data_IF_936800217424
#
_entry.id   IF_936800217424
#
_cell.length_a   1.000
_cell.length_b   1.000
_cell.length_c   1.000
_cell.angle_alpha   90.00
_cell.angle_beta   90.00
_cell.angle_gamma   90.00
#
_symmetry.space_group_name_H-M   'P 1'
#
loop_
_entity.id
_entity.type
_entity.pdbx_description
1 polymer ?
#
# COMPACT_ATOMS: atom_id res chain seq x y z
N UNK A 1 55.65 47.88 0.37
CA UNK A 1 54.54 47.68 1.40
C UNK A 1 53.29 48.86 0.76
N UNK A 2 52.14 47.84 0.19
CA UNK A 2 51.08 47.44 1.29
C UNK A 2 50.54 45.82 0.68
N UNK A 3 50.83 44.51 1.35
CA UNK A 3 50.54 43.70 0.94
C UNK A 3 48.37 43.86 1.45
N UNK A 4 47.95 43.05 0.50
CA UNK A 4 46.80 42.35 0.29
C UNK A 4 46.03 42.02 1.76
N UNK A 5 45.09 42.12 2.27
CA UNK A 5 44.02 41.34 3.09
C UNK A 5 42.40 41.55 2.42
N UNK A 6 42.22 40.63 1.41
CA UNK A 6 40.65 40.33 1.23
C UNK A 6 40.23 39.19 2.54
N UNK A 7 38.69 39.61 3.42
CA UNK A 7 38.21 38.90 4.29
C UNK A 7 37.50 38.25 3.24
N UNK A 8 37.21 37.13 2.88
CA UNK A 8 35.88 36.31 2.16
C UNK A 8 35.21 36.11 3.38
N UNK A 9 33.88 36.49 3.58
CA UNK A 9 33.06 36.26 4.02
C UNK A 9 32.44 35.18 3.62
N UNK A 10 32.85 33.50 4.61
CA UNK A 10 32.06 32.32 4.75
C UNK A 10 30.63 32.32 5.64
N UNK A 11 29.49 32.52 4.35
CA UNK A 11 28.50 32.82 4.68
C UNK A 11 28.38 31.51 4.53
N UNK A 12 28.71 30.20 5.96
CA UNK A 12 27.95 29.24 6.14
C UNK A 12 26.41 28.97 5.06
N UNK A 13 26.09 28.47 4.54
CA UNK A 13 25.10 27.93 4.51
C UNK A 13 25.06 26.73 5.02
N UNK A 14 24.11 27.03 5.96
CA UNK A 14 23.09 26.00 6.31
C UNK A 14 22.55 24.95 5.92
N UNK A 15 22.70 23.89 4.82
CA UNK A 15 21.71 23.39 3.93
C UNK A 15 20.90 22.18 4.97
N UNK A 16 19.67 23.14 5.30
CA UNK A 16 18.57 22.67 5.68
C UNK A 16 18.63 21.39 4.73
N UNK A 17 18.84 20.00 5.83
CA UNK A 17 18.90 18.71 5.12
C UNK A 17 17.48 18.13 5.28
N UNK A 18 16.48 18.38 4.17
CA UNK A 18 15.41 17.98 4.20
C UNK A 18 15.40 16.55 4.39
N UNK A 19 15.18 15.83 5.34
CA UNK A 19 14.68 14.64 5.78
C UNK A 19 13.87 14.19 4.66
N UNK A 20 14.31 13.35 3.68
CA UNK A 20 13.10 12.41 3.08
C UNK A 20 13.59 11.06 3.54
N UNK A 21 12.03 10.38 4.13
CA UNK A 21 12.33 8.98 4.49
C UNK A 21 12.42 8.06 3.24
N UNK A 22 13.46 7.62 3.37
CA UNK A 22 14.11 6.33 2.17
C UNK A 22 13.06 4.75 2.38
N UNK A 23 12.22 5.08 1.65
CA UNK A 23 11.70 3.62 1.65
C UNK A 23 12.15 2.15 1.85
N UNK A 24 13.51 2.79 1.49
CA UNK A 24 14.56 1.24 1.44
C UNK A 24 15.28 1.67 2.76
N UNK A 25 15.19 0.95 3.71
CA UNK A 25 16.20 0.74 4.78
C UNK A 25 16.82 -0.54 5.24
N UNK A 26 17.65 -0.47 6.34
CA UNK A 26 17.99 -2.05 7.11
C UNK A 26 16.95 -1.70 8.33
N UNK A 27 16.84 -2.35 9.48
CA UNK A 27 16.73 -2.86 10.57
C UNK A 27 16.93 -4.33 11.14
N UNK A 28 17.73 -4.28 12.32
CA UNK A 28 18.15 -5.41 12.70
C UNK A 28 18.62 -6.29 12.16
N UNK A 29 19.55 -5.87 10.67
CA UNK A 29 20.13 -6.67 9.60
C UNK A 29 19.47 -7.23 8.70
N UNK A 30 17.71 -6.76 8.74
CA UNK A 30 17.04 -6.94 7.51
C UNK A 30 16.65 -5.77 6.73
N UNK A 31 17.25 -5.68 5.27
CA UNK A 31 16.69 -5.38 4.48
C UNK A 31 15.03 -4.74 3.83
N UNK A 32 14.54 -4.01 4.26
CA UNK A 32 12.85 -3.92 3.76
C UNK A 32 13.11 -2.92 2.69
N UNK A 33 12.05 -2.89 1.97
CA UNK A 33 12.19 -2.10 0.35
C UNK A 33 10.27 -2.21 0.60
N UNK A 34 9.82 -1.19 1.08
CA UNK A 34 8.53 -0.95 0.87
C UNK A 34 8.28 0.18 -0.33
N UNK A 35 9.14 0.43 -1.21
CA UNK A 35 8.55 0.99 -2.70
C UNK A 35 7.38 0.72 -3.38
N UNK A 36 6.92 -0.90 -3.26
CA UNK A 36 6.02 -1.34 -3.77
C UNK A 36 4.06 -1.20 -3.05
N UNK A 37 4.37 0.01 -1.97
CA UNK A 37 3.96 0.80 -1.00
C UNK A 37 3.60 2.29 -1.40
N UNK A 38 4.51 2.59 -2.69
CA UNK A 38 4.42 4.14 -2.88
C UNK A 38 3.17 4.61 -3.95
N UNK A 39 1.96 4.87 -3.30
CA UNK A 39 0.64 5.73 -3.39
C UNK A 39 0.18 6.57 -1.92
N UNK A 40 -0.83 7.06 -2.71
CA UNK A 40 -1.28 7.82 -2.07
C UNK A 40 -2.80 7.12 -1.20
N UNK A 41 -2.70 6.67 0.01
CA UNK A 41 -4.08 5.73 0.66
C UNK A 41 -4.59 6.98 1.59
N UNK A 42 -5.94 6.60 1.30
CA UNK A 42 -7.14 6.94 2.28
C UNK A 42 -7.36 6.52 2.88
N UNK A 43 -7.40 6.86 4.63
CA UNK A 43 -8.33 6.14 5.43
C UNK A 43 -8.64 6.92 6.58
N UNK A 44 -10.39 6.64 6.12
CA UNK A 44 -11.77 7.79 6.93
C UNK A 44 -12.09 7.02 7.95
N UNK A 45 -12.45 7.81 8.89
CA UNK A 45 -12.57 7.05 10.37
C UNK A 45 -13.87 8.27 10.43
N UNK A 46 -15.61 7.96 10.80
CA UNK A 46 -16.88 8.34 11.13
C UNK A 46 -17.20 8.24 12.25
N UNK A 47 -17.53 8.95 12.91
CA UNK A 47 -17.92 8.56 14.59
C UNK A 47 -19.12 10.00 15.08
N UNK A 48 -20.23 9.95 15.62
CA UNK A 48 -20.99 10.99 16.10
C UNK A 48 -20.18 11.96 16.75
N UNK A 49 -20.16 13.22 17.01
CA UNK A 49 -20.47 13.71 18.29
C UNK A 49 -21.56 14.97 18.21
N UNK A 50 -21.63 15.49 19.89
CA UNK A 50 -22.70 16.24 20.36
C UNK A 50 -23.06 17.60 19.42
N UNK A 51 -21.80 17.80 18.35
CA UNK A 51 -22.31 19.05 16.85
C UNK A 51 -22.72 18.05 15.38
N UNK A 52 -22.49 17.11 15.53
CA UNK A 52 -23.08 16.49 14.32
C UNK A 52 -22.37 15.76 14.41
N UNK A 53 -21.92 14.68 12.84
CA UNK A 53 -21.20 13.41 12.52
C UNK A 53 -19.95 13.81 11.67
N UNK A 54 -19.03 13.65 12.51
CA UNK A 54 -17.18 13.87 12.36
C UNK A 54 -17.31 12.68 11.47
N UNK A 55 -16.71 12.99 10.22
CA UNK A 55 -15.76 12.50 9.23
C UNK A 55 -14.34 13.13 9.51
N UNK A 56 -13.14 12.30 9.88
CA UNK A 56 -11.82 12.10 9.45
C UNK A 56 -11.28 11.46 8.73
N UNK A 57 -10.44 11.94 7.79
CA UNK A 57 -9.92 10.98 6.09
C UNK A 57 -8.47 11.96 6.11
N UNK A 58 -7.57 11.31 6.37
CA UNK A 58 -6.08 10.87 6.41
C UNK A 58 -5.47 10.11 4.96
N UNK A 59 -5.09 11.14 4.33
CA UNK A 59 -4.20 10.75 3.22
C UNK A 59 -2.79 10.32 3.74
N UNK A 60 -2.47 9.89 2.99
CA UNK A 60 -1.05 9.16 3.65
C UNK A 60 -0.53 8.73 2.53
N UNK A 61 1.31 9.00 2.26
CA UNK A 61 2.06 8.66 1.55
C UNK A 61 3.57 8.60 2.27
N UNK A 62 4.03 7.19 1.76
CA UNK A 62 5.41 6.93 3.02
C UNK A 62 6.85 7.35 1.92
N UNK A 63 6.54 7.19 0.42
CA UNK A 63 8.05 7.51 -0.04
C UNK A 63 7.98 8.82 -0.42
N UNK A 64 6.63 9.02 -0.74
CA UNK A 64 7.07 10.39 -1.80
C UNK A 64 6.04 11.66 -0.79
N UNK A 65 6.57 12.60 -0.81
CA UNK A 65 5.83 13.84 -0.25
C UNK A 65 4.22 14.23 -0.98
N UNK A 66 3.04 14.39 -0.15
CA UNK A 66 1.82 14.77 -1.08
C UNK A 66 1.40 16.11 -1.26
N UNK A 67 1.67 16.09 -3.23
CA UNK A 67 1.47 17.15 -3.86
C UNK A 67 -0.14 17.25 -4.03
N UNK A 68 -0.41 18.22 -3.38
CA UNK A 68 -2.24 18.39 -3.58
C UNK A 68 -1.81 19.83 -4.45
N UNK A 69 -2.98 19.59 -5.71
CA UNK A 69 -2.97 20.65 -6.68
C UNK A 69 -3.82 21.81 -5.89
N UNK A 70 -2.61 22.86 -6.72
CA UNK A 70 -2.67 23.91 -6.26
C UNK A 70 -4.17 24.97 -6.38
N UNK A 71 -5.01 24.74 -7.24
CA UNK A 71 -6.22 24.83 -7.75
C UNK A 71 -7.73 24.73 -7.10
N UNK A 72 -7.63 23.62 -6.03
CA UNK A 72 -8.59 24.01 -5.02
C UNK A 72 -8.21 24.32 -3.54
N UNK A 73 -9.20 25.64 -3.47
CA UNK A 73 -8.89 26.10 -2.61
C UNK A 73 -8.13 26.06 -0.66
N UNK A 74 -6.95 27.08 -0.77
CA UNK A 74 -5.35 26.77 0.00
C UNK A 74 -5.91 26.31 1.42
N UNK A 75 -7.50 26.80 2.36
CA UNK A 75 -7.92 27.18 3.27
C UNK A 75 -8.02 25.28 3.76
N UNK A 76 -8.70 24.45 2.36
CA UNK A 76 -9.29 22.98 2.64
C UNK A 76 -7.74 21.77 2.33
N UNK A 77 -6.39 22.21 2.20
CA UNK A 77 -5.85 21.38 1.78
C UNK A 77 -4.36 21.11 2.49
N UNK A 78 -3.79 19.95 3.17
CA UNK A 78 -2.74 19.98 3.84
C UNK A 78 -1.68 21.07 3.42
N UNK A 79 -0.82 21.42 3.53
CA UNK A 79 0.31 21.85 3.57
C UNK A 79 1.02 21.19 2.52
N UNK A 80 1.75 21.69 1.15
CA UNK A 80 2.33 21.01 0.24
C UNK A 80 3.68 20.50 0.77
N UNK A 81 3.61 19.39 0.67
CA UNK A 81 5.27 18.73 1.07
C UNK A 81 4.87 17.45 2.73
N UNK A 82 3.71 18.05 2.77
CA UNK A 82 3.43 16.72 3.87
C UNK A 82 3.34 15.29 3.90
N UNK A 83 3.90 14.27 4.40
CA UNK A 83 3.90 12.84 4.01
C UNK A 83 2.38 11.92 4.25
N UNK A 84 1.67 12.77 5.59
CA UNK A 84 0.24 12.39 6.35
C UNK A 84 -0.17 13.86 6.62
N UNK A 85 -1.47 13.70 5.63
CA UNK A 85 -2.28 14.99 5.99
C UNK A 85 -3.73 14.62 6.69
N UNK A 86 -4.32 14.97 7.81
CA UNK A 86 -5.54 14.88 8.45
C UNK A 86 -6.18 15.97 7.84
N UNK A 87 -8.04 15.66 7.23
CA UNK A 87 -8.56 16.57 6.98
C UNK A 87 -10.09 16.23 8.43
N UNK A 88 -10.27 17.30 9.18
CA UNK A 88 -11.45 16.76 9.97
C UNK A 88 -12.67 17.55 9.41
N UNK A 89 -14.14 17.06 9.03
CA UNK A 89 -14.93 17.39 8.31
C UNK A 89 -16.12 17.34 9.54
N UNK A 90 -16.84 18.21 9.59
CA UNK A 90 -18.16 18.58 10.63
C UNK A 90 -19.22 18.59 9.52
N UNK A 91 -20.54 17.14 9.58
CA UNK A 91 -22.01 17.47 9.24
C UNK A 91 -22.58 17.71 9.89
N UNK A 92 -23.28 18.99 9.81
CA UNK A 92 -24.50 19.53 10.76
C UNK A 92 -25.85 19.54 9.74
N UNK A 93 -26.32 19.19 9.81
CA UNK A 93 -27.89 18.90 9.59
C UNK A 93 -28.06 18.98 8.36
N UNK A 94 -27.24 19.87 7.06
CA UNK A 94 -27.04 19.76 5.74
C UNK A 94 -26.27 20.60 5.35
N UNK A 95 -25.46 20.98 6.64
CA UNK A 95 -24.02 21.59 6.25
C UNK A 95 -22.48 21.36 5.99
N UNK A 96 -21.62 20.82 5.29
CA UNK A 96 -19.97 20.54 5.41
C UNK A 96 -19.11 21.62 5.71
N UNK A 97 -18.61 21.37 6.96
CA UNK A 97 -17.65 22.44 7.71
C UNK A 97 -16.20 21.54 7.90
N UNK A 98 -15.38 22.09 6.65
CA UNK A 98 -14.24 21.71 7.62
C UNK A 98 -13.44 22.74 8.55
N UNK A 99 -12.95 21.77 9.69
CA UNK A 99 -12.50 22.15 11.08
C UNK A 99 -11.21 22.05 11.08
N UNK A 100 -10.61 21.06 10.78
CA UNK A 100 -9.12 21.25 10.92
C UNK A 100 -8.29 20.21 9.89
N UNK A 101 -7.64 20.78 9.64
CA UNK A 101 -6.34 20.39 9.13
C UNK A 101 -5.15 20.49 9.33
N UNK A 102 -4.63 19.26 9.26
CA UNK A 102 -3.48 18.60 9.98
C UNK A 102 -2.12 18.45 9.15
N UNK A 103 -1.01 18.90 9.26
CA UNK A 103 0.05 18.13 8.02
C UNK A 103 0.64 17.82 8.78
N UNK A 104 1.45 16.29 9.03
CA UNK A 104 2.80 15.56 9.76
C UNK A 104 3.59 15.30 8.24
N UNK A 105 4.59 15.97 8.45
CA UNK A 105 6.35 16.09 7.21
C UNK A 105 7.37 15.60 8.29
N UNK A 106 7.42 13.95 8.13
CA UNK A 106 8.69 13.28 8.30
C UNK A 106 9.76 14.04 8.43
N UNK A 107 10.58 13.87 9.21
CA UNK A 107 12.08 14.29 9.87
C UNK A 107 12.31 12.76 10.51
N UNK A 108 11.97 12.59 11.26
CA UNK A 108 12.22 11.72 12.54
C UNK A 108 11.54 10.48 12.49
N UNK A 109 12.44 9.25 12.24
CA UNK A 109 11.32 7.88 12.44
C UNK A 109 12.06 7.21 13.13
N UNK A 110 11.46 6.26 13.79
CA UNK A 110 12.05 4.77 14.63
C UNK A 110 11.34 3.90 14.29
N UNK A 111 12.21 2.72 14.03
CA UNK A 111 11.82 1.65 13.19
C UNK A 111 12.47 0.65 14.13
N UNK A 112 11.29 0.04 14.35
CA UNK A 112 11.33 -1.62 15.12
C UNK A 112 10.97 -3.04 14.54
N UNK A 113 11.66 -3.67 14.62
CA UNK A 113 11.29 -5.00 14.50
C UNK A 113 10.56 -5.69 15.32
N UNK A 114 9.06 -6.30 14.83
CA UNK A 114 8.49 -7.11 15.78
C UNK A 114 8.15 -8.67 15.24
N UNK A 115 7.55 -9.42 15.79
CA UNK A 115 7.79 -10.67 15.69
C UNK A 115 7.12 -11.23 14.40
N UNK A 116 6.18 -10.37 13.63
CA UNK A 116 5.94 -10.62 12.64
C UNK A 116 5.65 -9.57 11.20
N UNK A 117 6.22 -8.62 11.55
CA UNK A 117 6.19 -7.64 10.48
C UNK A 117 7.46 -6.41 11.38
N UNK A 118 7.03 -5.08 10.95
CA UNK A 118 7.79 -3.91 11.29
C UNK A 118 6.90 -2.91 12.00
N UNK A 119 7.26 -2.04 12.88
CA UNK A 119 6.75 -0.86 13.36
C UNK A 119 7.43 0.28 13.20
N UNK A 120 6.90 1.58 12.73
CA UNK A 120 7.26 2.85 12.31
C UNK A 120 6.80 3.63 12.94
N UNK A 121 7.46 4.67 13.80
CA UNK A 121 6.82 5.65 14.59
C UNK A 121 7.72 6.70 13.86
N UNK A 122 6.25 8.06 13.30
CA UNK A 122 6.92 8.98 12.47
C UNK A 122 6.51 10.28 13.52
N UNK A 123 7.30 11.11 13.37
CA UNK A 123 7.32 12.65 14.24
C UNK A 123 7.32 13.84 13.46
N UNK A 124 6.50 14.84 13.78
CA UNK A 124 6.67 15.97 12.98
C UNK A 124 7.70 16.86 12.94
N UNK A 125 8.33 17.24 11.86
CA UNK A 125 9.55 17.58 11.37
C UNK A 125 9.19 19.42 12.02
N UNK A 126 8.04 19.81 11.30
CA UNK A 126 8.13 21.25 10.90
C UNK A 126 7.24 22.00 12.50
N UNK A 127 6.86 21.63 12.71
CA UNK A 127 6.09 22.33 13.91
C UNK A 127 6.62 22.02 15.38
N UNK A 128 7.07 22.94 15.60
CA UNK A 128 7.96 22.52 17.51
C UNK A 128 6.52 22.32 18.48
N UNK A 129 5.72 22.95 18.11
CA UNK A 129 4.53 23.48 18.73
C UNK A 129 3.32 21.99 18.68
N UNK A 130 3.27 21.40 17.61
CA UNK A 130 2.43 20.31 17.09
C UNK A 130 2.87 18.84 17.68
N UNK A 131 2.53 18.13 18.46
CA UNK A 131 2.85 17.02 18.80
C UNK A 131 1.96 15.91 18.12
N UNK A 132 2.32 16.30 16.85
CA UNK A 132 1.58 15.49 15.85
C UNK A 132 2.78 14.16 15.83
N UNK A 133 1.86 12.69 15.90
CA UNK A 133 2.83 11.49 15.64
C UNK A 133 2.01 10.77 15.21
N UNK A 134 2.18 9.91 14.05
CA UNK A 134 1.79 8.62 13.79
C UNK A 134 2.79 7.32 13.97
N UNK A 135 1.79 6.12 14.38
CA UNK A 135 2.49 5.43 13.84
C UNK A 135 1.75 4.24 13.46
N UNK A 136 2.48 3.52 12.11
CA UNK A 136 2.21 2.43 11.30
C UNK A 136 2.88 1.21 11.83
N UNK A 137 2.03 0.39 11.48
CA UNK A 137 2.11 -1.60 12.59
C UNK A 137 1.89 -1.73 11.01
N UNK A 138 3.02 -2.21 10.49
CA UNK A 138 3.25 -3.14 9.36
C UNK A 138 2.98 -4.32 9.52
N UNK A 139 2.07 -5.33 8.83
CA UNK A 139 2.13 -6.39 9.68
C UNK A 139 2.20 -7.46 8.21
N UNK A 140 2.90 -8.54 8.28
CA UNK A 140 3.46 -9.68 7.13
C UNK A 140 2.32 -10.15 7.01
N UNK A 141 1.50 -10.26 6.19
CA UNK A 141 0.93 -11.13 5.37
C UNK A 141 0.75 -11.52 3.76
N UNK A 142 1.75 -12.56 4.02
CA UNK A 142 2.29 -13.41 2.21
C UNK A 142 0.83 -13.35 1.45
N UNK A 143 -0.55 -13.19 2.16
CA UNK A 143 -1.83 -13.75 0.97
C UNK A 143 -1.76 -12.25 0.29
N UNK A 144 -1.36 -11.20 0.66
CA UNK A 144 -1.87 -9.84 -0.04
C UNK A 144 -1.14 -9.63 -1.10
N UNK A 145 -1.63 -9.29 -1.83
CA UNK A 145 -0.88 -9.24 -3.73
C UNK A 145 -0.71 -10.29 -4.52
N UNK A 146 -1.02 -11.50 -3.55
CA UNK A 146 -1.12 -13.08 -4.32
C UNK A 146 -2.65 -13.50 -4.44
N UNK A 147 -3.51 -13.14 -3.46
CA UNK A 147 -4.59 -13.87 -2.99
C UNK A 147 -5.69 -12.87 -3.02
N UNK A 148 -5.53 -11.47 -2.46
CA UNK A 148 -6.06 -10.63 -1.96
C UNK A 148 -5.15 -9.00 -2.31
N UNK A 149 -6.07 -8.34 -2.86
CA UNK A 149 -5.85 -6.85 -3.33
C UNK A 149 -6.21 -5.57 -2.15
N UNK A 150 -6.35 -6.22 -1.02
CA UNK A 150 -5.93 -5.37 0.24
C UNK A 150 -4.81 -4.46 0.65
N UNK A 151 -4.37 -3.82 0.08
CA UNK A 151 -3.44 -3.07 0.13
C UNK A 151 -3.45 -1.68 0.99
N UNK A 152 -5.13 -1.29 1.59
CA UNK A 152 -5.06 -0.46 2.44
C UNK A 152 -4.72 0.18 3.86
N UNK A 153 -4.15 0.80 4.38
CA UNK A 153 -4.14 0.43 5.63
C UNK A 153 -5.12 1.03 6.32
N UNK A 154 -5.01 0.53 7.34
CA UNK A 154 -7.03 0.66 8.19
C UNK A 154 -6.05 1.24 9.17
N UNK A 155 -7.67 2.19 9.87
CA UNK A 155 -7.59 3.00 10.90
C UNK A 155 -7.79 2.13 12.60
N UNK A 156 -6.93 2.12 12.92
CA UNK A 156 -6.78 1.92 14.64
C UNK A 156 -7.37 2.93 15.55
N UNK A 157 -6.66 4.16 15.71
CA UNK A 157 -7.42 4.76 16.81
C UNK A 157 -6.60 6.39 16.56
N UNK A 158 -7.15 7.55 16.61
CA UNK A 158 -6.72 8.70 16.73
C UNK A 158 -6.65 9.52 17.99
N UNK A 159 -5.94 9.47 19.24
CA UNK A 159 -5.96 10.46 20.14
C UNK A 159 -4.73 11.40 20.67
N UNK A 160 -5.40 12.36 21.41
CA UNK A 160 -4.37 13.28 21.50
C UNK A 160 -2.90 13.66 21.22
N UNK A 161 -3.79 14.18 19.18
CA UNK A 161 -2.49 13.89 18.17
C UNK A 161 -1.45 12.68 17.64
N UNK A 162 -1.85 11.63 18.18
CA UNK A 162 -1.47 10.74 18.02
C UNK A 162 -2.33 9.33 17.03
N UNK A 163 -2.07 9.37 15.77
CA UNK A 163 -2.63 8.73 14.66
C UNK A 163 -2.40 6.97 14.55
N UNK A 164 -2.71 6.35 14.86
CA UNK A 164 -2.23 4.58 14.66
C UNK A 164 -2.91 4.06 13.85
N UNK A 165 -1.98 3.19 12.97
CA UNK A 165 -2.74 2.45 11.70
C UNK A 165 -2.10 1.39 11.65
N UNK A 166 -2.67 0.20 11.40
CA UNK A 166 -2.56 -0.77 11.13
C UNK A 166 -2.63 -1.04 9.17
N UNK A 167 -1.36 -2.42 8.79
CA UNK A 167 -1.01 -2.14 7.38
C UNK A 167 -0.49 -3.53 7.37
N UNK A 168 -1.62 -4.29 6.55
CA UNK A 168 -1.25 -5.62 6.08
C UNK A 168 -0.30 -5.80 4.95
N UNK A 169 1.05 -6.40 4.38
CA UNK A 169 1.35 -6.60 2.93
C UNK A 169 2.38 -7.47 3.17
N UNK A 170 2.98 -7.82 2.36
CA UNK A 170 3.59 -9.04 1.88
C UNK A 170 5.14 -8.50 1.80
N UNK A 171 5.44 -7.05 1.62
CA UNK A 171 6.56 -6.18 1.26
C UNK A 171 7.44 -6.52 2.74
N UNK A 172 7.25 -6.60 3.82
CA UNK A 172 7.35 -6.40 5.35
C UNK A 172 7.99 -8.40 5.85
N UNK A 173 7.05 -9.07 4.62
CA UNK A 173 7.53 -10.60 5.51
C UNK A 173 9.06 -10.81 5.19
N UNK A 174 9.37 -11.14 6.19
CA UNK A 174 11.11 -11.63 6.17
C UNK A 174 11.17 -13.02 5.46
N UNK A 175 11.80 -12.88 4.26
CA UNK A 175 12.16 -13.55 2.89
C UNK A 175 13.53 -14.30 3.69
N UNK A 176 12.98 -15.99 3.65
CA UNK A 176 13.95 -16.72 4.12
C UNK A 176 15.02 -16.73 2.81
N UNK A 177 16.10 -15.84 2.81
CA UNK A 177 17.00 -17.01 1.89
C UNK A 177 17.00 -17.98 1.26
N UNK A 178 15.89 -18.34 0.46
CA UNK A 178 16.28 -19.70 -0.31
C UNK A 178 17.93 -19.79 -0.80
N UNK A 179 18.30 -21.28 0.26
CA UNK A 179 19.97 -21.44 -0.70
C UNK A 179 20.34 -21.71 -1.53
N UNK A 180 20.82 -20.81 -2.19
CA UNK A 180 21.50 -20.84 -3.63
C UNK A 180 22.15 -22.60 -3.53
N UNK A 181 21.64 -23.16 -4.03
CA UNK A 181 21.57 -24.41 -4.65
C UNK A 181 22.29 -23.87 -6.12
N UNK A 182 23.45 -23.72 -5.91
CA UNK A 182 24.41 -24.32 -6.78
C UNK A 182 24.81 -25.27 -7.41
N UNK A 183 23.71 -25.30 -8.75
CA UNK A 183 23.93 -26.68 -9.64
C UNK A 183 25.14 -26.89 -9.66
N UNK A 184 26.55 -27.36 -9.11
CA UNK A 184 27.73 -27.94 -9.98
C UNK A 184 27.88 -28.98 -10.79
N UNK A 185 27.35 -28.36 -11.90
CA UNK A 185 27.60 -29.75 -13.32
C UNK A 185 28.90 -30.02 -13.94
N UNK A 186 29.49 -31.09 -13.49
CA UNK A 186 30.45 -31.45 -13.92
C UNK A 186 30.38 -32.08 -15.31
N UNK A 187 30.43 -31.20 -16.52
CA UNK A 187 30.42 -31.71 -17.70
C UNK A 187 30.36 -33.08 -17.80
N UNK A 188 29.84 -33.91 -18.87
CA UNK A 188 30.20 -34.01 -20.36
C UNK A 188 28.50 -34.28 -21.48
N UNK A 189 28.94 -33.69 -22.34
CA UNK A 189 27.61 -33.93 -23.38
C UNK A 189 26.33 -33.80 -22.92
N UNK A 190 25.80 -32.64 -23.02
CA UNK A 190 24.82 -32.02 -24.39
C UNK A 190 24.19 -30.63 -24.46
N UNK A 191 24.23 -30.14 -25.81
CA UNK A 191 24.02 -28.86 -25.81
C UNK A 191 23.02 -28.18 -24.66
N UNK A 192 23.17 -26.99 -24.25
CA UNK A 192 22.39 -25.79 -24.08
C UNK A 192 21.45 -25.56 -25.54
N UNK A 193 20.45 -25.38 -24.39
CA UNK A 193 19.87 -23.67 -24.44
C UNK A 193 18.45 -23.71 -23.67
N UNK A 194 18.93 -22.58 -22.59
CA UNK A 194 17.55 -21.56 -22.52
C UNK A 194 16.63 -21.93 -21.43
N UNK A 195 16.81 -21.69 -20.17
CA UNK A 195 16.04 -21.63 -18.66
C UNK A 195 15.92 -19.94 -18.34
N UNK A 196 15.86 -19.12 -19.32
CA UNK A 196 15.47 -17.88 -18.62
C UNK A 196 13.93 -17.60 -19.19
N UNK A 197 13.17 -17.16 -18.00
CA UNK A 197 11.94 -16.83 -18.47
C UNK A 197 11.07 -17.95 -17.98
N UNK A 198 10.78 -18.25 -16.98
CA UNK A 198 9.55 -19.38 -16.03
C UNK A 198 8.54 -18.67 -16.53
N UNK A 199 7.93 -19.31 -17.84
CA UNK A 199 5.87 -19.89 -18.23
C UNK A 199 6.46 -20.97 -17.76
N UNK A 200 5.95 -21.53 -16.50
CA UNK A 200 5.57 -23.16 -16.23
C UNK A 200 4.39 -23.45 -17.39
N UNK A 201 5.03 -23.91 -18.32
CA UNK A 201 3.95 -25.13 -19.43
C UNK A 201 3.63 -26.55 -18.83
N UNK A 202 4.15 -26.72 -17.19
CA UNK A 202 3.69 -28.00 -16.88
C UNK A 202 1.91 -27.79 -16.63
N UNK A 203 1.03 -26.77 -16.84
CA UNK A 203 -0.53 -27.50 -16.44
C UNK A 203 -1.29 -27.25 -17.85
N UNK A 204 -0.06 -26.84 -19.10
CA UNK A 204 -0.93 -27.17 -20.25
C UNK A 204 -0.97 -28.88 -20.44
N UNK A 205 0.30 -29.68 -20.35
CA UNK A 205 0.19 -31.53 -21.12
C UNK A 205 -1.57 -32.16 -20.29
N UNK A 206 -1.61 -31.36 -19.08
CA UNK A 206 -2.64 -31.69 -17.98
C UNK A 206 -3.64 -31.50 -18.56
N UNK A 207 -3.95 -30.14 -18.71
CA UNK A 207 -5.12 -29.77 -19.17
C UNK A 207 -5.49 -30.33 -20.52
N UNK A 208 -4.93 -30.70 -21.55
CA UNK A 208 -4.88 -31.44 -22.87
C UNK A 208 -5.05 -32.68 -22.54
N UNK A 209 -4.84 -33.30 -21.58
CA UNK A 209 -5.39 -34.70 -21.19
C UNK A 209 -6.98 -34.39 -20.48
N UNK A 210 -7.18 -33.62 -19.73
CA UNK A 210 -8.45 -33.22 -19.28
C UNK A 210 -9.50 -32.94 -20.37
N UNK A 211 -9.35 -32.23 -20.99
CA UNK A 211 -10.05 -31.22 -22.64
C UNK A 211 -11.18 -32.92 -22.78
N UNK A 212 -10.47 -33.80 -23.12
CA UNK A 212 -11.21 -34.56 -23.60
C UNK A 212 -12.89 -35.13 -22.19
N UNK A 213 -12.57 -34.57 -21.14
CA UNK A 213 -13.33 -35.32 -19.96
C UNK A 213 -14.47 -33.69 -20.27
N UNK A 214 -14.41 -32.43 -20.65
CA UNK A 214 -14.53 -31.26 -20.64
C UNK A 214 -15.97 -31.19 -21.58
N UNK A 215 -14.93 -31.34 -22.67
CA UNK A 215 -16.07 -32.06 -24.18
C UNK A 215 -17.54 -33.10 -23.85
N UNK A 216 -17.59 -33.74 -22.97
CA UNK A 216 -18.13 -34.93 -22.73
C UNK A 216 -19.70 -34.30 -22.24
N UNK A 217 -19.03 -33.61 -21.04
CA UNK A 217 -20.37 -32.78 -20.20
C UNK A 217 -21.04 -31.77 -20.76
N UNK A 218 -20.69 -30.91 -21.66
CA UNK A 218 -20.98 -29.77 -22.64
C UNK A 218 -22.07 -30.71 -23.81
N UNK A 219 -21.20 -31.94 -24.31
CA UNK A 219 -22.31 -32.62 -25.42
C UNK A 219 -23.45 -32.60 -24.64
N UNK A 220 -23.35 -32.99 -23.29
CA UNK A 220 -24.97 -34.01 -22.47
C UNK A 220 -25.66 -32.71 -22.20
N UNK A 221 -25.52 -31.33 -21.92
CA UNK A 221 -25.99 -30.22 -22.01
C UNK A 221 -26.70 -29.50 -23.29
N UNK A 222 -25.89 -29.90 -24.21
CA UNK A 222 -26.14 -29.28 -26.01
C UNK A 222 -27.78 -30.38 -25.83
N UNK A 223 -27.15 -31.69 -25.32
CA UNK A 223 -28.47 -32.51 -26.04
C UNK A 223 -29.59 -32.38 -25.27
N UNK A 224 -29.83 -31.72 -24.06
CA UNK A 224 -30.54 -31.51 -23.33
C UNK A 224 -31.61 -30.41 -23.76
N UNK A 225 -30.72 -29.17 -24.07
CA UNK A 225 -31.08 -27.99 -24.64
C UNK A 225 -31.90 -28.13 -26.13
N UNK A 226 -30.79 -28.89 -26.72
CA UNK A 226 -31.89 -29.57 -28.19
C UNK A 226 -32.98 -30.66 -27.83
N UNK A 227 -33.01 -30.84 -26.86
CA UNK A 227 -34.52 -31.75 -26.42
C UNK A 227 -35.50 -30.96 -26.17
N UNK A 228 -35.10 -29.93 -25.33
CA UNK A 228 -36.02 -28.98 -24.93
C UNK A 228 -36.62 -28.11 -26.55
N UNK A 229 -35.71 -27.63 -27.09
CA UNK A 229 -35.88 -27.03 -28.43
C UNK A 229 -37.06 -27.73 -29.09
N UNK A 230 -36.91 -29.21 -29.18
CA UNK A 230 -37.79 -30.21 -30.03
C UNK A 230 -39.39 -30.46 -29.98
N UNK A 231 -39.90 -30.27 -28.55
CA UNK A 231 -41.32 -30.34 -28.81
C UNK A 231 -41.99 -28.78 -28.30
N UNK A 232 -42.99 -28.17 -29.09
CA UNK A 232 -43.83 -27.50 -29.41
C UNK A 232 -45.35 -28.07 -27.88
N UNK A 233 -45.42 -27.39 -26.90
CA UNK A 233 -46.65 -27.45 -26.61
C UNK A 233 -47.44 -28.48 -25.36
N UNK A 234 -47.90 -28.46 -24.74
CA UNK A 234 -49.29 -28.05 -23.49
C UNK A 234 -48.91 -28.52 -22.16
N UNK A 235 -49.62 -27.42 -21.78
CA UNK A 235 -50.47 -27.50 -20.35
C UNK A 235 -50.07 -28.01 -19.00
N UNK A 236 -49.95 -27.94 -18.03
CA UNK A 236 -50.88 -26.65 -17.34
C UNK A 236 -50.64 -26.81 -15.65
N UNK A 237 -50.93 -25.66 -14.71
CA UNK A 237 -50.99 -26.02 -13.59
C UNK A 237 -51.93 -27.07 -12.88
N UNK A 238 -51.19 -27.75 -11.71
CA UNK A 238 -52.00 -28.23 -10.52
C UNK A 238 -51.61 -27.11 -9.85
N UNK A 239 -52.01 -26.44 -8.78
CA UNK A 239 -51.75 -26.18 -6.98
C UNK A 239 -52.41 -27.40 -6.31
N UNK A 240 -51.43 -28.52 -5.10
CA UNK A 240 -51.75 -28.04 -4.03
C UNK A 240 -50.72 -28.44 -3.26
#
# INVERSE_FOLDING_TARGET
MYSVLWVLALTGFCKSVFGFFNCNFEVDNVNFDLEALDNIYYVTSLYNSDEGIVNRTWSISLCRKLNFDKKISKEYLCSSGANICGVKTLFRDTELIVENVQGLHFDIYSKYLTNNGLQIFFYNAQFRENNLSAMINFICDEKVGVYYHEHDPKFISYSRSHLQLKWKTNTVCKREEKPNIVYQYHSWGIFSCYGSINYDFYPFTETVKNFSYYFKDYGSQLISFVKQIREPSYRGYTSI
#
